data_IF_622538565324
#
_entry.id   IF_622538565324
#
_cell.length_a   1.000
_cell.length_b   1.000
_cell.length_c   1.000
_cell.angle_alpha   90.00
_cell.angle_beta   90.00
_cell.angle_gamma   90.00
#
_symmetry.space_group_name_H-M   'P 1'
#
loop_
_entity.id
_entity.type
_entity.pdbx_description
1 polymer ?
#
# COMPACT_ATOMS: atom_id res chain seq x y z
N UNK A 1 -26.82 -2.11 7.64
CA UNK A 1 -25.64 -3.35 6.34
C UNK A 1 -24.62 -2.99 6.19
N UNK A 2 -23.72 -2.43 6.52
CA UNK A 2 -22.34 -1.76 6.13
C UNK A 2 -21.79 -1.98 7.39
N UNK A 3 -21.64 -1.86 8.79
CA UNK A 3 -20.42 -2.40 9.23
C UNK A 3 -20.34 -3.71 9.55
N UNK A 4 -21.43 -4.57 9.13
CA UNK A 4 -20.95 -5.92 9.48
C UNK A 4 -20.43 -6.15 7.95
N UNK A 5 -20.16 -6.15 6.79
CA UNK A 5 -19.60 -6.40 5.94
C UNK A 5 -18.27 -6.04 6.00
N UNK A 6 -18.00 -4.91 6.84
CA UNK A 6 -16.84 -4.52 7.32
C UNK A 6 -15.74 -5.32 8.43
N UNK A 7 -16.70 -5.72 9.57
CA UNK A 7 -16.34 -6.78 10.16
C UNK A 7 -16.38 -7.99 10.22
N UNK A 8 -17.33 -8.83 9.21
CA UNK A 8 -17.23 -10.54 8.95
C UNK A 8 -16.66 -11.03 7.33
N UNK A 9 -16.26 -9.95 6.67
CA UNK A 9 -15.96 -10.32 5.45
C UNK A 9 -17.63 -10.45 4.39
N UNK A 10 -17.45 -10.23 3.14
CA UNK A 10 -18.72 -10.39 2.06
C UNK A 10 -19.74 -11.78 2.46
N UNK A 11 -18.97 -13.01 2.81
CA UNK A 11 -19.58 -14.06 2.46
C UNK A 11 -20.82 -14.40 3.44
N UNK A 12 -20.94 -13.58 4.65
CA UNK A 12 -22.43 -13.87 5.32
C UNK A 12 -23.22 -12.87 4.77
N UNK A 13 -23.05 -11.82 3.61
CA UNK A 13 -24.46 -11.26 3.31
C UNK A 13 -24.64 -11.17 1.97
N UNK A 14 -24.23 -12.71 0.68
CA UNK A 14 -24.68 -13.43 -0.17
C UNK A 14 -24.11 -12.74 -0.96
N UNK A 15 -23.89 -13.61 -2.33
CA UNK A 15 -23.34 -13.86 -3.42
C UNK A 15 -22.88 -12.82 -4.03
N UNK A 16 -23.85 -11.59 -3.84
CA UNK A 16 -23.79 -9.87 -4.86
C UNK A 16 -22.18 -9.62 -3.95
N UNK A 17 -21.53 -9.23 -2.79
CA UNK A 17 -20.67 -9.14 -2.63
C UNK A 17 -19.55 -9.62 -2.64
N UNK A 18 -19.64 -11.08 -2.29
CA UNK A 18 -18.63 -12.40 -2.65
C UNK A 18 -17.89 -12.15 -4.24
N UNK A 19 -18.97 -11.80 -5.32
CA UNK A 19 -18.77 -11.63 -5.99
C UNK A 19 -17.71 -10.94 -6.96
N UNK A 20 -17.45 -10.02 -5.86
CA UNK A 20 -16.68 -8.22 -5.80
C UNK A 20 -15.96 -8.46 -5.37
N UNK A 21 -14.96 -9.32 -4.47
CA UNK A 21 -14.13 -10.01 -4.12
C UNK A 21 -13.03 -10.41 -4.97
N UNK A 22 -12.11 -9.87 -5.28
CA UNK A 22 -11.25 -10.14 -6.22
C UNK A 22 -9.27 -10.79 -5.57
N UNK A 23 -9.43 -10.63 -4.31
CA UNK A 23 -8.26 -11.02 -3.81
C UNK A 23 -7.83 -12.79 -4.06
N UNK A 24 -8.85 -13.27 -3.85
CA UNK A 24 -8.47 -14.95 -3.83
C UNK A 24 -7.93 -15.48 -5.16
N UNK A 25 -8.97 -14.42 -5.75
CA UNK A 25 -8.53 -14.87 -7.47
C UNK A 25 -6.93 -14.52 -7.73
N UNK A 26 -6.48 -13.39 -7.29
CA UNK A 26 -5.39 -12.52 -7.28
C UNK A 26 -4.33 -13.80 -7.12
N UNK A 27 -4.44 -13.95 -5.90
CA UNK A 27 -3.23 -14.61 -4.78
C UNK A 27 -3.41 -16.58 -5.64
N UNK A 28 -4.73 -17.07 -5.87
CA UNK A 28 -4.44 -18.49 -6.49
C UNK A 28 -4.34 -18.35 -8.00
N UNK A 29 -3.95 -16.98 -8.67
CA UNK A 29 -3.63 -17.42 -10.08
C UNK A 29 -2.69 -16.04 -10.59
N UNK A 30 -2.60 -15.42 -10.02
CA UNK A 30 -1.45 -14.41 -10.19
C UNK A 30 0.26 -14.61 -10.06
N UNK A 31 0.64 -14.61 -11.25
CA UNK A 31 2.12 -15.40 -11.42
C UNK A 31 3.39 -14.31 -11.09
N UNK A 32 2.77 -13.20 -11.42
CA UNK A 32 3.64 -12.03 -11.48
C UNK A 32 3.96 -11.27 -10.01
N UNK A 33 4.43 -10.01 -10.19
CA UNK A 33 4.90 -9.39 -8.90
C UNK A 33 4.27 -7.88 -8.95
N UNK A 34 4.29 -7.74 -7.57
CA UNK A 34 3.38 -6.51 -7.36
C UNK A 34 3.89 -5.56 -6.77
N UNK A 35 3.81 -4.26 -6.98
CA UNK A 35 3.86 -2.56 -6.15
C UNK A 35 2.96 -2.26 -5.74
N UNK A 36 2.97 -2.24 -4.68
CA UNK A 36 1.01 -1.75 -3.73
C UNK A 36 1.95 -0.34 -3.19
N UNK A 37 1.42 0.80 -3.65
CA UNK A 37 1.50 1.88 -3.29
C UNK A 37 0.09 2.57 -2.51
N UNK A 38 0.19 3.15 -1.30
CA UNK A 38 -0.86 3.61 -0.66
C UNK A 38 -0.97 4.71 0.17
N UNK A 39 -1.62 5.04 0.02
CA UNK A 39 -1.37 7.08 1.20
C UNK A 39 -2.66 6.54 2.80
N UNK A 40 -1.90 6.20 4.01
CA UNK A 40 -2.37 6.19 4.88
C UNK A 40 -3.60 7.01 5.54
N UNK A 41 -3.54 8.01 4.99
CA UNK A 41 -4.93 9.22 4.88
C UNK A 41 -5.99 9.02 3.52
N UNK A 42 -5.76 7.84 2.60
CA UNK A 42 -6.75 7.79 1.75
C UNK A 42 -8.36 7.71 2.61
N UNK A 43 -9.10 8.38 2.20
CA UNK A 43 -10.36 8.34 2.61
C UNK A 43 -11.49 7.85 1.62
N UNK A 44 -11.13 7.55 0.19
CA UNK A 44 -11.87 7.47 -0.68
C UNK A 44 -11.25 5.93 -0.74
N UNK A 45 -10.19 5.70 -0.99
CA UNK A 45 -9.77 4.34 -0.61
C UNK A 45 -9.36 4.10 0.46
N UNK A 46 -9.67 3.62 1.86
CA UNK A 46 -9.48 3.52 2.76
C UNK A 46 -7.96 2.27 2.78
N UNK A 47 -6.84 2.33 3.41
CA UNK A 47 -6.06 1.33 3.40
C UNK A 47 -6.61 -0.12 4.47
N UNK A 48 -7.26 0.10 5.26
CA UNK A 48 -7.60 -1.09 5.22
C UNK A 48 -7.84 -2.77 4.72
N UNK A 49 -8.34 -1.85 3.28
CA UNK A 49 -7.65 -2.78 1.96
C UNK A 49 -6.29 -3.16 1.76
N UNK A 50 -5.76 -2.22 1.44
CA UNK A 50 -4.05 -2.06 1.26
C UNK A 50 -3.61 -3.25 2.38
N UNK A 51 -2.96 -2.92 3.25
CA UNK A 51 -2.35 -3.52 4.55
C UNK A 51 -3.09 -5.05 4.75
N UNK A 52 -4.07 -5.51 4.29
CA UNK A 52 -4.24 -7.23 4.85
C UNK A 52 -4.10 -7.34 3.43
N UNK A 53 -4.13 -6.66 2.11
CA UNK A 53 -3.44 -7.81 0.81
C UNK A 53 -2.19 -7.54 0.46
N UNK A 54 -1.10 -6.33 1.37
CA UNK A 54 0.11 -6.80 1.08
C UNK A 54 0.80 -8.26 2.32
N UNK A 55 0.23 -8.64 3.13
CA UNK A 55 0.41 -9.27 4.00
C UNK A 55 -0.36 -10.62 3.53
N UNK A 56 -1.26 -10.67 2.57
CA UNK A 56 -2.00 -12.04 2.05
C UNK A 56 -0.93 -11.91 1.00
N UNK A 57 -0.27 -11.12 0.21
CA UNK A 57 0.31 -11.46 -1.28
C UNK A 57 1.95 -11.95 -0.52
N UNK A 58 2.34 -11.34 0.53
CA UNK A 58 3.59 -12.07 1.14
C UNK A 58 3.72 -13.32 1.38
N UNK A 59 2.49 -13.27 2.30
CA UNK A 59 1.61 -14.49 3.21
C UNK A 59 1.43 -15.93 1.91
N UNK A 60 1.17 -15.62 0.22
CA UNK A 60 1.26 -16.50 -0.63
C UNK A 60 2.55 -16.61 -1.40
N UNK A 61 3.64 -16.18 -0.96
CA UNK A 61 5.08 -16.25 -1.51
C UNK A 61 4.93 -15.55 -3.01
N UNK A 62 3.90 -14.08 -3.42
CA UNK A 62 3.77 -13.17 -4.35
C UNK A 62 4.71 -12.19 -4.11
N UNK A 63 6.26 -12.40 -4.91
CA UNK A 63 7.11 -10.98 -4.82
C UNK A 63 6.47 -9.90 -4.25
N UNK A 64 6.40 -9.14 -3.61
CA UNK A 64 5.99 -7.32 -3.37
C UNK A 64 6.67 -6.51 -2.41
N UNK A 65 6.23 -5.53 -3.34
CA UNK A 65 6.72 -4.48 -2.22
C UNK A 65 5.81 -3.42 -1.76
N UNK A 66 5.32 -2.68 -0.74
CA UNK A 66 4.84 -1.90 -0.32
C UNK A 66 5.61 -0.17 -0.27
N UNK A 67 4.65 0.55 -0.74
CA UNK A 67 4.91 1.77 -0.45
C UNK A 67 4.16 2.61 0.55
N UNK A 68 3.64 2.65 2.00
CA UNK A 68 2.77 3.36 2.50
C UNK A 68 3.25 4.80 3.24
N UNK A 69 2.98 6.41 2.44
CA UNK A 69 3.42 7.33 2.95
C UNK A 69 2.19 7.82 3.40
N UNK A 70 2.34 8.91 4.16
CA UNK A 70 1.28 9.82 5.04
C UNK A 70 0.15 10.50 3.51
N UNK A 71 0.06 10.36 2.47
CA UNK A 71 -0.65 10.38 1.43
C UNK A 71 -2.09 10.93 1.62
N UNK A 72 -3.34 11.37 1.24
CA UNK A 72 -4.40 11.33 1.07
C UNK A 72 -4.56 10.35 -0.30
N UNK A 73 -5.42 10.14 -0.98
CA UNK A 73 -5.67 9.86 -2.22
C UNK A 73 -4.91 10.31 -3.31
N UNK A 74 -3.42 10.52 -3.48
CA UNK A 74 -2.77 11.25 -4.74
C UNK A 74 -1.39 10.53 -4.76
N UNK A 75 -0.39 10.65 -5.81
CA UNK A 75 0.38 10.14 -5.80
C UNK A 75 1.87 10.64 -4.97
N UNK A 76 3.21 10.01 -4.77
CA UNK A 76 3.90 10.41 -4.03
C UNK A 76 5.03 11.27 -3.94
N UNK A 77 4.80 11.87 -5.18
CA UNK A 77 5.52 12.78 -6.17
C UNK A 77 4.58 14.10 -6.35
N UNK A 78 3.66 14.87 -5.74
CA UNK A 78 2.91 16.01 -6.04
C UNK A 78 2.87 16.86 -5.17
N UNK A 79 4.03 17.66 -4.50
CA UNK A 79 4.22 18.65 -3.36
C UNK A 79 2.70 19.34 -3.26
N UNK A 80 2.47 19.58 -4.23
CA UNK A 80 1.84 21.09 -4.44
C UNK A 80 0.49 20.45 -3.88
N UNK A 81 -0.22 19.16 -4.18
CA UNK A 81 -1.35 18.40 -4.24
C UNK A 81 -1.12 18.50 -2.52
N UNK A 82 -0.33 17.44 -2.47
CA UNK A 82 0.45 16.90 -0.66
C UNK A 82 -0.09 17.92 0.21
N UNK A 83 0.84 19.20 0.25
CA UNK A 83 0.40 20.67 0.79
C UNK A 83 -0.99 20.50 0.61
N UNK A 84 -1.59 20.89 -0.41
CA UNK A 84 -3.00 21.12 -0.34
C UNK A 84 -4.29 20.47 0.38
N UNK A 85 -3.75 19.56 0.37
CA UNK A 85 -4.85 17.92 0.87
C UNK A 85 -4.34 17.18 2.15
N UNK A 86 -3.21 18.24 2.67
CA UNK A 86 -2.96 17.85 4.39
C UNK A 86 -2.95 18.87 5.56
N UNK A 87 -3.43 18.41 6.30
CA UNK A 87 -3.73 19.97 6.97
C UNK A 87 -2.92 19.92 8.48
N UNK A 88 -2.08 20.88 9.16
CA UNK A 88 -1.65 20.24 10.00
C UNK A 88 -2.48 20.43 11.43
N UNK A 89 -2.03 19.12 12.51
CA UNK A 89 -3.14 18.89 13.59
C UNK A 89 -3.78 17.26 12.67
N UNK A 90 -3.82 16.94 11.58
CA UNK A 90 -4.16 15.87 11.00
C UNK A 90 -4.19 15.63 9.39
N UNK A 91 -4.44 14.11 9.04
CA UNK A 91 -4.49 14.07 7.67
C UNK A 91 -3.08 14.31 7.02
N UNK A 92 -2.41 14.17 7.44
CA UNK A 92 -0.57 13.84 6.52
C UNK A 92 0.52 15.09 6.64
N UNK A 93 -0.29 16.12 7.68
CA UNK A 93 0.52 17.31 7.23
C UNK A 93 1.56 17.80 8.10
N UNK A 94 1.55 16.64 9.33
CA UNK A 94 2.71 16.75 10.09
C UNK A 94 4.47 15.67 9.26
N UNK A 95 3.79 15.41 8.61
CA UNK A 95 4.77 14.14 7.68
C UNK A 95 5.51 15.01 6.83
N UNK A 96 4.82 16.17 6.36
CA UNK A 96 5.17 17.14 5.44
C UNK A 96 6.64 18.43 5.57
N UNK A 97 7.44 18.38 4.82
CA UNK A 97 7.89 17.76 3.38
C UNK A 97 8.31 16.36 3.10
N UNK A 98 8.70 15.82 4.63
CA UNK A 98 8.98 14.51 4.12
C UNK A 98 8.69 13.14 3.70
N UNK A 99 7.26 13.58 3.25
CA UNK A 99 6.29 12.25 2.64
C UNK A 99 6.89 12.54 1.28
N UNK A 100 7.32 13.50 0.53
CA UNK A 100 7.52 13.60 -0.91
C UNK A 100 8.34 12.98 -1.35
N UNK A 101 8.21 11.50 -2.04
CA UNK A 101 8.99 10.53 -2.76
C UNK A 101 9.06 10.89 -3.99
N UNK A 102 9.96 11.35 -4.63
CA UNK A 102 10.10 11.64 -5.90
C UNK A 102 10.87 10.16 -6.72
N UNK A 103 11.60 9.61 -5.78
CA UNK A 103 12.84 8.23 -5.88
C UNK A 103 11.55 7.32 -6.21
N UNK A 104 10.17 7.47 -5.66
CA UNK A 104 9.36 6.13 -6.27
C UNK A 104 9.13 6.10 -7.65
N UNK A 105 9.45 6.87 -8.38
CA UNK A 105 9.31 6.61 -10.21
C UNK A 105 10.71 5.88 -10.13
N UNK A 106 11.86 6.03 -10.04
CA UNK A 106 13.25 5.29 -10.06
C UNK A 106 13.01 3.90 -9.34
N UNK A 107 12.21 3.58 -8.02
CA UNK A 107 12.09 2.15 -8.21
C UNK A 107 11.38 1.70 -8.93
N UNK A 108 9.77 2.20 -9.19
CA UNK A 108 9.29 1.67 -10.28
C UNK A 108 10.30 1.28 -11.95
N UNK A 109 11.12 2.39 -12.26
CA UNK A 109 11.16 1.78 -13.20
C UNK A 109 12.24 0.44 -12.99
N UNK A 110 12.83 0.67 -12.01
CA UNK A 110 14.40 -0.69 -11.41
C UNK A 110 13.39 -1.93 -11.41
N UNK A 111 11.92 -1.68 -10.94
CA UNK A 111 10.76 -2.71 -10.85
C UNK A 111 10.51 -3.33 -12.38
N UNK A 112 10.33 -2.25 -13.69
CA UNK A 112 10.04 -3.14 -14.73
C UNK A 112 11.32 -3.29 -15.21
N UNK A 113 12.42 -2.71 -15.47
CA UNK A 113 13.81 -3.25 -15.54
C UNK A 113 13.73 -4.49 -15.26
N UNK A 114 13.98 -4.78 -13.84
CA UNK A 114 14.21 -6.87 -13.23
C UNK A 114 12.88 -7.60 -13.99
N UNK A 115 11.93 -7.18 -13.85
CA UNK A 115 10.87 -8.56 -13.87
C UNK A 115 9.99 -7.96 -15.61
N UNK A 116 10.67 -7.26 -16.33
CA UNK A 116 9.89 -7.19 -17.88
C UNK A 116 11.19 -7.52 -19.23
N UNK A 117 12.16 -6.77 -18.64
CA UNK A 117 13.59 -6.30 -19.13
C UNK A 117 14.69 -7.67 -18.92
N UNK A 118 14.54 -8.36 -17.76
CA UNK A 118 15.42 -9.10 -17.29
C UNK A 118 16.66 -8.60 -16.84
N UNK A 119 17.16 -7.50 -16.46
CA UNK A 119 18.04 -6.27 -16.28
C UNK A 119 17.93 -5.87 -14.98
N UNK A 120 19.21 -5.59 -14.88
CA UNK A 120 19.12 -4.84 -13.00
C UNK A 120 19.20 -5.92 -11.66
N UNK A 121 19.35 -5.70 -10.63
CA UNK A 121 19.39 -6.58 -9.55
C UNK A 121 17.61 -6.26 -9.05
N UNK A 122 17.75 -7.56 -8.73
CA UNK A 122 16.19 -8.14 -7.88
C UNK A 122 15.44 -6.78 -6.64
N UNK A 123 14.39 -5.97 -7.10
CA UNK A 123 13.82 -5.25 -6.62
C UNK A 123 13.53 -5.53 -4.98
N UNK A 124 13.44 -4.87 -4.12
CA UNK A 124 13.64 -4.54 -2.65
C UNK A 124 12.32 -5.66 -2.81
N UNK A 125 11.77 -6.29 -1.68
CA UNK A 125 10.50 -6.95 -1.19
C UNK A 125 10.07 -6.88 0.25
N UNK A 126 9.86 -5.99 0.34
CA UNK A 126 9.85 -4.84 1.73
C UNK A 126 8.63 -4.14 1.78
N UNK A 127 8.64 -3.62 2.61
CA UNK A 127 7.37 -2.69 3.10
C UNK A 127 8.18 -1.41 3.71
N UNK A 128 7.68 -0.36 2.77
CA UNK A 128 8.47 1.07 3.08
C UNK A 128 7.36 1.89 3.82
N UNK A 129 7.21 1.98 5.31
CA UNK A 129 5.97 3.15 5.56
C UNK A 129 6.42 3.99 5.93
N UNK A 130 5.79 5.15 6.40
CA UNK A 130 6.27 6.16 7.20
C UNK A 130 5.29 6.53 8.22
N UNK A 131 6.33 7.22 9.47
CA UNK A 131 5.32 7.51 10.33
C UNK A 131 4.71 8.85 10.28
N UNK A 132 4.16 9.32 11.18
CA UNK A 132 3.40 10.82 11.61
C UNK A 132 4.36 11.68 11.94
N UNK A 133 5.21 11.48 12.09
CA UNK A 133 6.33 12.51 11.89
C UNK A 133 7.32 12.55 11.18
N UNK A 134 6.84 12.02 9.80
CA UNK A 134 7.93 12.52 8.64
C UNK A 134 8.49 11.09 8.32
N UNK A 135 9.15 10.80 9.47
CA UNK A 135 9.92 8.83 9.13
C UNK A 135 10.00 7.76 8.81
N UNK A 136 10.85 7.08 7.92
CA UNK A 136 10.69 6.34 7.01
C UNK A 136 10.94 4.95 7.33
N UNK A 137 10.53 3.89 7.83
CA UNK A 137 11.09 2.86 7.93
C UNK A 137 10.78 1.33 6.76
N UNK A 138 11.79 0.30 7.32
CA UNK A 138 11.45 -1.02 6.46
C UNK A 138 10.87 -1.68 7.29
N UNK A 139 9.91 -2.77 6.43
CA UNK A 139 8.83 -3.60 7.33
C UNK A 139 9.08 -4.87 6.07
N UNK A 140 9.37 -5.92 7.18
CA UNK A 140 9.06 -7.37 6.56
C UNK A 140 7.36 -7.69 6.45
N UNK A 141 6.36 -6.91 7.11
CA UNK A 141 5.08 -7.03 7.11
C UNK A 141 4.67 -5.76 8.15
N UNK A 142 3.87 -5.49 7.59
CA UNK A 142 2.81 -4.64 8.61
C UNK A 142 1.35 -4.25 9.05
N UNK A 143 1.46 -4.34 9.67
CA UNK A 143 1.63 -4.19 11.22
C UNK A 143 3.03 -4.79 11.43
N UNK A 144 4.15 -4.51 12.44
CA UNK A 144 4.94 -4.99 12.68
C UNK A 144 4.79 -6.22 13.94
N UNK A 145 5.15 -7.21 13.44
CA UNK A 145 4.61 -8.40 14.38
C UNK A 145 4.95 -8.07 15.82
N UNK A 146 5.73 -7.61 16.47
CA UNK A 146 6.73 -7.24 17.43
C UNK A 146 6.39 -5.38 18.28
N UNK A 147 4.61 -5.23 17.38
CA UNK A 147 3.87 -3.78 18.11
C UNK A 147 4.01 -4.19 19.91
N UNK A 148 4.92 -4.04 20.75
CA UNK A 148 4.22 -4.24 22.17
C UNK A 148 3.38 -2.90 22.71
#
# INVERSE_FOLDING_TARGET
TGASAYLLGSEQFGDYWAERYFLDRVLQNYNGSVYLIQGMHDWNVDPHMAVPTMNALIDAGIEAKGLFGQWDHDYPDRPVQLDERSDLGGRGGEAFPEMIRFDWMQDLLEWFEYYLQERGPQPGQWIEVQDNYGEWRTETRYPPADTT
#
